data_IF_946746092928
#
_entry.id   IF_946746092928
#
_cell.length_a   1.000
_cell.length_b   1.000
_cell.length_c   1.000
_cell.angle_alpha   90.00
_cell.angle_beta   90.00
_cell.angle_gamma   90.00
#
_symmetry.space_group_name_H-M   'P 1'
#
loop_
_entity.id
_entity.type
_entity.pdbx_description
1 polymer ?
#
# COMPACT_ATOMS: atom_id res chain seq x y z
N UNK A 1 4.63 -18.43 -25.00
CA UNK A 1 3.77 -18.21 -23.15
C UNK A 1 4.36 -17.97 -22.05
N UNK A 2 5.64 -19.41 -22.12
CA UNK A 2 6.97 -19.39 -21.32
C UNK A 2 7.59 -18.35 -21.09
N UNK A 3 8.60 -18.17 -22.50
CA UNK A 3 9.56 -17.06 -22.92
C UNK A 3 9.06 -15.49 -22.06
N UNK A 4 8.07 -15.60 -22.47
CA UNK A 4 6.89 -14.06 -21.86
C UNK A 4 7.18 -13.90 -20.53
N UNK A 5 6.58 -15.17 -19.79
CA UNK A 5 6.75 -15.38 -18.31
C UNK A 5 8.32 -15.07 -17.72
N UNK A 6 9.28 -15.68 -18.46
CA UNK A 6 10.45 -15.56 -18.18
C UNK A 6 11.17 -14.75 -18.39
N UNK A 7 10.77 -13.30 -19.23
CA UNK A 7 10.84 -12.31 -19.50
C UNK A 7 10.59 -11.28 -18.50
N UNK A 8 9.24 -11.71 -17.53
CA UNK A 8 8.82 -10.57 -16.77
C UNK A 8 9.20 -11.23 -15.50
N UNK A 9 9.55 -12.53 -15.29
CA UNK A 9 10.72 -12.67 -13.69
C UNK A 9 11.80 -12.16 -13.92
N UNK A 10 12.67 -12.19 -15.22
CA UNK A 10 13.84 -11.67 -15.37
C UNK A 10 13.89 -9.86 -14.97
N UNK A 11 12.71 -9.44 -15.66
CA UNK A 11 13.00 -8.12 -15.30
C UNK A 11 12.26 -7.39 -14.22
N UNK A 12 11.35 -8.37 -13.43
CA UNK A 12 11.49 -8.36 -11.38
C UNK A 12 12.69 -8.28 -11.34
N UNK A 13 13.47 -9.45 -11.80
CA UNK A 13 14.53 -9.91 -10.49
C UNK A 13 16.09 -8.75 -10.98
N UNK A 14 15.88 -8.13 -12.13
CA UNK A 14 16.80 -7.04 -12.50
C UNK A 14 16.40 -6.15 -11.51
N UNK A 15 15.24 -5.29 -11.35
CA UNK A 15 14.60 -4.49 -10.77
C UNK A 15 14.84 -4.65 -9.78
N UNK A 16 15.37 -5.74 -9.02
CA UNK A 16 14.98 -6.17 -7.60
C UNK A 16 16.06 -6.75 -6.89
N UNK A 17 17.04 -6.31 -7.72
CA UNK A 17 18.94 -5.87 -7.25
C UNK A 17 18.89 -5.58 -5.86
N UNK A 18 19.40 -6.96 -4.97
CA UNK A 18 19.72 -6.87 -3.16
C UNK A 18 19.89 -5.61 -3.11
N UNK A 19 20.66 -4.71 -3.88
CA UNK A 19 21.22 -3.26 -3.45
C UNK A 19 20.13 -2.18 -3.22
N UNK A 20 19.55 -2.54 -4.41
CA UNK A 20 18.35 -1.91 -4.69
C UNK A 20 17.03 -1.41 -3.51
N UNK A 21 16.35 -3.26 -3.23
CA UNK A 21 16.09 -3.61 -2.20
C UNK A 21 16.42 -2.83 -0.50
N UNK A 22 17.83 -3.04 -0.43
CA UNK A 22 18.64 -2.27 0.80
C UNK A 22 18.68 -0.90 0.64
N UNK A 23 18.81 -0.42 -0.52
CA UNK A 23 18.82 1.00 -0.37
C UNK A 23 17.23 1.28 0.07
N UNK A 24 16.54 1.06 -0.81
CA UNK A 24 14.67 1.51 -0.42
C UNK A 24 14.70 1.02 1.35
N UNK A 25 15.04 0.32 1.95
CA UNK A 25 15.08 -0.08 3.10
C UNK A 25 15.34 1.33 3.92
N UNK A 26 16.51 0.97 3.62
CA UNK A 26 17.40 2.38 4.07
C UNK A 26 16.80 3.88 4.04
N UNK A 27 16.44 4.16 2.84
CA UNK A 27 15.14 5.33 2.67
C UNK A 27 14.26 5.36 3.39
N UNK A 28 13.60 4.51 3.53
CA UNK A 28 12.35 4.22 4.26
C UNK A 28 12.85 4.24 5.74
N UNK A 29 13.62 3.27 6.76
CA UNK A 29 14.06 3.48 7.68
C UNK A 29 14.33 4.86 8.49
N UNK A 30 15.49 5.41 7.65
CA UNK A 30 16.25 6.90 7.83
C UNK A 30 14.53 7.95 8.04
N UNK A 31 14.05 7.60 6.99
CA UNK A 31 12.76 8.94 7.15
C UNK A 31 11.70 8.67 8.12
N UNK A 32 11.43 7.05 8.98
CA UNK A 32 10.44 6.65 9.39
C UNK A 32 11.40 7.11 10.95
N UNK A 33 12.85 7.41 11.18
CA UNK A 33 13.71 7.74 12.23
C UNK A 33 13.59 8.95 12.54
N UNK A 34 13.50 10.34 11.69
CA UNK A 34 12.97 11.55 11.27
C UNK A 34 11.53 11.89 11.58
N UNK A 35 10.56 10.96 11.03
CA UNK A 35 9.24 11.40 11.79
C UNK A 35 8.96 11.06 13.42
N UNK A 36 9.34 10.02 13.65
CA UNK A 36 9.64 9.30 15.30
C UNK A 36 10.19 10.31 15.56
N UNK A 37 11.36 11.10 15.82
CA UNK A 37 12.02 12.17 16.26
C UNK A 37 11.10 13.62 16.15
N UNK A 38 10.60 14.36 15.07
CA UNK A 38 9.86 15.14 15.26
C UNK A 38 8.36 14.89 16.15
N UNK A 39 8.18 13.93 15.54
CA UNK A 39 6.65 13.21 16.53
C UNK A 39 7.00 13.56 18.54
N UNK A 40 8.14 13.04 18.44
CA UNK A 40 8.92 13.14 20.14
C UNK A 40 9.08 14.30 20.50
N UNK A 41 9.71 15.16 19.55
CA UNK A 41 10.22 16.73 19.60
C UNK A 41 9.10 18.00 20.16
N UNK A 42 7.72 17.47 19.11
CA UNK A 42 6.84 18.53 19.38
C UNK A 42 5.75 17.23 20.14
N UNK A 43 5.80 16.84 20.99
CA UNK A 43 5.27 16.02 22.25
C UNK A 43 3.74 15.95 21.58
N UNK A 44 3.66 15.45 20.31
CA UNK A 44 3.13 14.97 19.35
C UNK A 44 1.69 14.16 20.09
N UNK A 45 0.79 14.70 20.28
CA UNK A 45 -0.37 13.82 20.69
C UNK A 45 -1.41 13.35 19.79
N UNK A 46 -1.39 12.21 19.58
CA UNK A 46 -1.90 11.34 18.01
C UNK A 46 -3.11 11.14 18.54
N UNK A 47 -4.15 11.23 17.64
CA UNK A 47 -5.71 10.59 18.27
C UNK A 47 -6.10 9.93 17.20
N UNK A 48 -6.86 8.46 17.42
CA UNK A 48 -6.98 7.78 16.12
C UNK A 48 -8.24 8.31 15.16
N UNK A 49 -8.98 8.96 16.21
CA UNK A 49 -10.74 9.34 15.63
C UNK A 49 -10.85 11.03 16.39
N UNK A 50 -11.53 11.56 15.87
CA UNK A 50 -12.29 12.78 16.18
C UNK A 50 -12.98 12.19 17.41
N UNK A 51 -13.47 10.86 17.47
CA UNK A 51 -14.39 10.93 18.96
C UNK A 51 -13.97 9.96 19.96
N UNK A 52 -12.49 10.18 20.06
CA UNK A 52 -11.52 9.37 20.79
C UNK A 52 -12.07 10.12 22.38
N UNK A 53 -11.95 9.24 23.42
CA UNK A 53 -11.49 10.71 24.63
C UNK A 53 -10.95 11.44 25.11
N UNK A 54 -9.19 11.29 24.88
CA UNK A 54 -7.98 11.62 24.72
C UNK A 54 -7.75 12.08 23.53
N UNK A 55 -8.27 13.51 23.47
CA UNK A 55 -8.29 14.43 23.08
C UNK A 55 -6.55 15.05 22.25
N UNK A 56 -5.83 14.38 21.44
CA UNK A 56 -4.66 14.65 20.80
C UNK A 56 -5.20 16.04 19.94
N UNK A 57 -3.43 16.21 19.28
CA UNK A 57 -3.22 17.80 18.60
C UNK A 57 -3.52 17.40 16.89
N UNK A 58 -3.44 15.89 16.43
CA UNK A 58 -3.62 15.25 15.41
C UNK A 58 -4.28 13.93 15.30
N UNK A 59 -4.77 13.65 14.07
CA UNK A 59 -5.72 12.99 13.99
C UNK A 59 -5.50 12.04 12.88
N UNK A 60 -5.40 10.74 13.52
CA UNK A 60 -4.56 9.56 12.26
C UNK A 60 -6.02 9.46 11.24
N UNK A 61 -7.28 9.14 11.97
CA UNK A 61 -8.47 8.71 10.79
C UNK A 61 -9.31 10.34 10.52
N UNK A 62 -9.16 10.40 9.14
CA UNK A 62 -9.98 11.15 9.06
C UNK A 62 -11.56 10.25 7.80
N UNK A 63 -12.69 10.77 8.13
CA UNK A 63 -14.06 10.81 7.61
C UNK A 63 -13.73 10.51 5.96
N UNK A 64 -14.83 10.36 5.07
CA UNK A 64 -14.67 11.18 3.76
C UNK A 64 -14.95 12.62 3.18
N UNK A 65 -16.00 13.21 4.90
CA UNK A 65 -15.93 14.71 4.50
C UNK A 65 -15.07 15.62 5.36
N UNK A 66 -14.15 15.19 5.98
CA UNK A 66 -12.96 16.21 6.48
C UNK A 66 -11.82 15.93 5.17
N UNK A 67 -11.44 17.57 5.76
CA UNK A 67 -10.39 17.76 4.94
C UNK A 67 -8.84 16.87 4.88
N UNK A 68 -8.01 16.51 4.23
CA UNK A 68 -6.94 15.85 5.85
C UNK A 68 -6.00 16.62 5.72
N UNK A 69 -5.31 15.94 6.99
CA UNK A 69 -4.72 16.91 8.18
C UNK A 69 -3.50 16.91 7.21
N UNK A 70 -2.93 18.17 6.67
CA UNK A 70 -1.47 17.85 6.05
C UNK A 70 -0.21 17.17 6.81
N UNK A 71 0.26 16.36 5.67
CA UNK A 71 1.21 15.29 6.36
C UNK A 71 2.60 16.17 6.64
N UNK A 72 2.79 15.37 7.39
CA UNK A 72 4.61 15.97 7.97
C UNK A 72 5.57 15.33 6.51
N UNK A 73 6.56 16.36 6.42
CA UNK A 73 7.28 15.45 5.02
C UNK A 73 8.01 14.84 5.16
N UNK A 74 7.68 13.64 4.57
CA UNK A 74 8.05 12.41 4.57
C UNK A 74 6.94 11.59 4.98
N UNK A 75 5.92 11.71 5.76
CA UNK A 75 4.46 10.60 5.27
C UNK A 75 4.05 10.37 4.86
N UNK A 76 4.69 11.13 3.64
CA UNK A 76 3.75 10.65 1.95
C UNK A 76 4.39 9.23 1.32
N UNK A 77 5.55 8.52 1.99
CA UNK A 77 6.04 7.52 1.88
C UNK A 77 5.36 6.49 2.83
N UNK A 78 4.54 6.53 3.86
CA UNK A 78 3.84 5.36 4.55
C UNK A 78 2.27 5.77 4.52
N UNK A 79 2.11 7.03 3.57
CA UNK A 79 0.44 6.89 3.54
C UNK A 79 0.30 5.87 2.18
N UNK A 80 -0.27 4.61 2.70
CA UNK A 80 -1.13 4.13 2.02
C UNK A 80 -2.10 4.79 1.15
N UNK A 81 -2.19 4.63 -0.32
CA UNK A 81 -3.02 4.83 -1.13
C UNK A 81 -4.29 4.45 -1.16
N UNK A 82 -5.07 5.08 -0.45
CA UNK A 82 -6.69 4.58 0.29
C UNK A 82 -7.50 4.61 -0.62
N UNK A 83 -6.79 3.65 -1.86
CA UNK A 83 -7.77 3.38 -3.15
C UNK A 83 -7.85 1.82 -3.20
N UNK A 84 -8.67 1.47 -3.00
CA UNK A 84 -9.55 -0.06 -3.03
C UNK A 84 -9.62 -0.30 -5.04
N UNK A 85 -8.75 1.02 -5.61
CA UNK A 85 -9.02 1.16 -7.07
C UNK A 85 -7.59 1.07 -7.68
N UNK A 86 -6.59 1.02 -7.16
CA UNK A 86 -5.22 0.60 -8.06
C UNK A 86 -5.15 -0.94 -7.77
N UNK A 87 -6.52 -1.91 -8.21
CA UNK A 87 -6.78 -2.75 -8.86
C UNK A 87 -7.10 -2.62 -10.21
N UNK A 88 -6.29 -2.89 -11.24
CA UNK A 88 -6.38 -2.57 -12.55
C UNK A 88 -7.95 -3.08 -12.73
N UNK A 89 -9.15 -2.59 -13.23
CA UNK A 89 -10.55 -2.80 -14.01
C UNK A 89 -10.75 -4.41 -14.33
N UNK A 90 -9.63 -5.29 -14.90
CA UNK A 90 -9.04 -6.20 -15.34
C UNK A 90 -9.10 -7.68 -14.12
N UNK A 91 -8.66 -7.20 -13.06
CA UNK A 91 -8.41 -7.74 -11.59
C UNK A 91 -9.61 -8.72 -11.38
N UNK A 92 -10.81 -8.49 -12.09
CA UNK A 92 -11.87 -9.52 -10.87
C UNK A 92 -11.53 -10.98 -11.48
N UNK A 93 -10.36 -11.69 -10.70
CA UNK A 93 -10.26 -12.93 -11.01
C UNK A 93 -11.32 -13.82 -10.05
N UNK A 94 -12.01 -13.87 -10.90
CA UNK A 94 -13.14 -15.53 -10.83
C UNK A 94 -12.48 -16.70 -11.83
N UNK A 95 -10.93 -17.37 -10.96
CA UNK A 95 -10.42 -18.35 -12.07
C UNK A 95 -11.38 -19.39 -11.69
N UNK A 96 -12.49 -19.45 -12.73
CA UNK A 96 -12.94 -20.72 -13.01
C UNK A 96 -12.09 -21.85 -14.20
N UNK A 97 -11.78 -22.69 -13.13
CA UNK A 97 -10.75 -23.79 -13.60
C UNK A 97 -11.54 -23.96 -15.08
N UNK A 98 -10.76 -24.11 -15.95
CA UNK A 98 -11.03 -24.57 -17.36
C UNK A 98 -11.48 -26.77 -17.69
N UNK A 99 -12.47 -26.89 -16.61
CA UNK A 99 -12.91 -28.26 -16.75
C UNK A 99 -14.28 -28.24 -17.33
N UNK A 100 -14.48 -27.60 -17.80
CA UNK A 100 -15.93 -27.20 -19.05
C UNK A 100 -16.06 -28.84 -19.96
N UNK A 101 -15.95 -30.09 -19.24
CA UNK A 101 -16.81 -31.31 -20.10
C UNK A 101 -17.55 -31.00 -20.46
N UNK A 102 -17.94 -30.97 -21.72
CA UNK A 102 -19.15 -30.61 -22.11
C UNK A 102 -19.85 -32.23 -22.09
N UNK A 103 -20.98 -32.61 -21.34
CA UNK A 103 -21.37 -33.67 -21.20
C UNK A 103 -23.12 -32.86 -22.05
N UNK A 104 -23.41 -33.60 -24.02
CA UNK A 104 -24.45 -33.45 -24.22
C UNK A 104 -25.57 -34.33 -24.03
N UNK A 105 -26.35 -34.05 -22.60
CA UNK A 105 -27.64 -35.20 -22.87
C UNK A 105 -28.35 -34.85 -23.84
N UNK A 106 -28.95 -35.46 -24.83
CA UNK A 106 -30.07 -35.62 -25.77
C UNK A 106 -31.14 -35.90 -24.76
N UNK A 107 -32.33 -35.53 -25.46
CA UNK A 107 -33.42 -35.35 -25.35
C UNK A 107 -33.88 -36.83 -26.03
#
# INVERSE_FOLDING_TARGET
HRQHAEAIVATFAERASSATVKQWALNRLDKWEELARVAHDKAMRLTYSPYDVDRGERKLLHTALEPPTDPIEGEEKFCAPTSMRDVEPAVHIWLSQPGATKRKEQG
#
